data_IF_926458974431
#
_entry.id   IF_926458974431
#
_cell.length_a   1.000
_cell.length_b   1.000
_cell.length_c   1.000
_cell.angle_alpha   90.00
_cell.angle_beta   90.00
_cell.angle_gamma   90.00
#
_symmetry.space_group_name_H-M   'P 1'
#
loop_
_entity.id
_entity.type
_entity.pdbx_description
1 polymer ?
#
# COMPACT_ATOMS: atom_id res chain seq x y z
N UNK A 1 -17.69 -13.37 11.11
CA UNK A 1 -18.38 -11.77 11.00
C UNK A 1 -17.09 -11.28 9.99
N UNK A 2 -17.95 -10.41 9.33
CA UNK A 2 -17.27 -9.66 7.76
C UNK A 2 -16.59 -8.46 8.37
N UNK A 3 -15.61 -8.32 8.09
CA UNK A 3 -14.81 -7.14 8.85
C UNK A 3 -15.03 -6.29 7.74
N UNK A 4 -15.14 -5.01 8.30
CA UNK A 4 -15.84 -3.91 7.42
C UNK A 4 -14.62 -3.02 7.25
N UNK A 5 -14.07 -2.81 5.84
CA UNK A 5 -13.16 -1.92 5.87
C UNK A 5 -13.87 -0.31 6.10
N UNK A 6 -12.72 0.22 7.17
CA UNK A 6 -13.57 1.58 7.38
C UNK A 6 -12.59 3.04 7.21
N UNK A 7 -11.70 2.52 7.29
CA UNK A 7 -10.36 3.56 6.46
C UNK A 7 -9.23 2.64 5.99
N UNK A 8 -8.70 3.80 4.45
CA UNK A 8 -7.52 3.69 3.96
C UNK A 8 -6.33 4.75 4.34
N UNK A 9 -5.18 4.41 4.89
CA UNK A 9 -4.27 5.40 4.50
C UNK A 9 -3.12 4.96 3.88
N UNK A 10 -3.05 5.39 2.81
CA UNK A 10 -1.91 5.06 2.24
C UNK A 10 -0.39 6.07 1.61
N UNK A 11 0.93 6.07 2.10
CA UNK A 11 1.91 6.87 1.79
C UNK A 11 2.86 6.19 0.70
N UNK A 12 3.43 7.19 0.16
CA UNK A 12 4.47 6.69 -0.69
C UNK A 12 5.47 7.65 -1.30
N UNK A 13 6.91 7.61 -1.40
CA UNK A 13 7.26 8.61 -2.15
C UNK A 13 9.00 7.93 -2.15
N UNK A 14 9.55 8.56 -2.56
CA UNK A 14 11.40 8.34 -2.00
C UNK A 14 11.40 9.31 -0.91
N UNK A 15 12.61 8.05 -0.16
CA UNK A 15 13.19 8.41 1.23
C UNK A 15 14.39 8.40 0.67
N UNK A 16 14.71 9.87 0.92
CA UNK A 16 16.45 10.61 1.26
C UNK A 16 17.28 9.95 2.32
N UNK A 17 18.17 10.35 2.35
CA UNK A 17 18.74 10.31 3.53
C UNK A 17 18.67 11.10 4.42
N UNK A 18 18.56 10.33 5.79
CA UNK A 18 17.90 10.97 6.73
C UNK A 18 16.37 11.65 6.90
N UNK A 19 15.46 11.26 6.36
CA UNK A 19 14.31 11.34 6.26
C UNK A 19 13.41 10.14 6.59
N UNK A 20 12.36 10.31 7.54
CA UNK A 20 11.28 8.90 7.60
C UNK A 20 10.33 8.87 6.91
N UNK A 21 9.54 7.93 6.78
CA UNK A 21 8.30 7.58 6.51
C UNK A 21 7.28 8.60 6.40
N UNK A 22 7.32 8.60 8.12
CA UNK A 22 6.92 10.82 8.56
C UNK A 22 6.39 11.62 8.05
N UNK A 23 7.52 11.74 7.20
CA UNK A 23 7.73 13.28 6.51
C UNK A 23 6.84 12.90 4.97
N UNK A 24 6.95 11.85 4.50
CA UNK A 24 5.73 11.45 3.49
C UNK A 24 4.45 11.54 3.68
N UNK A 25 3.57 12.48 3.07
CA UNK A 25 2.36 12.94 2.84
C UNK A 25 1.31 11.69 3.16
N UNK A 26 0.33 11.73 3.81
CA UNK A 26 -0.69 10.37 3.90
C UNK A 26 -1.61 10.83 3.33
N UNK A 27 -2.36 9.98 2.77
CA UNK A 27 -3.83 9.99 1.90
C UNK A 27 -4.36 9.18 2.78
N UNK A 28 -5.32 9.67 2.96
CA UNK A 28 -6.63 8.72 4.19
C UNK A 28 -8.09 9.43 3.29
N UNK A 29 -8.63 7.75 2.62
CA UNK A 29 -10.05 7.70 3.22
C UNK A 29 -11.06 6.67 4.02
N UNK A 30 -12.26 7.48 4.07
CA UNK A 30 -12.70 7.21 5.50
C UNK A 30 -14.34 6.73 4.94
N UNK A 31 -14.62 5.27 5.39
CA UNK A 31 -16.12 5.11 4.97
C UNK A 31 -16.47 5.17 3.88
N UNK A 32 -17.48 5.85 3.13
CA UNK A 32 -18.31 6.01 2.24
C UNK A 32 -17.78 7.10 1.06
N UNK A 33 -16.16 7.39 1.92
CA UNK A 33 -15.17 8.04 0.72
C UNK A 33 -14.17 7.14 0.11
N UNK A 34 -14.10 5.83 0.42
CA UNK A 34 -13.34 4.88 -0.06
C UNK A 34 -14.18 4.69 -1.60
N UNK A 35 -13.76 4.71 -2.96
CA UNK A 35 -13.87 3.94 -3.95
C UNK A 35 -14.38 2.43 -3.90
N UNK A 36 -15.59 2.24 -4.47
CA UNK A 36 -16.10 1.26 -4.54
C UNK A 36 -15.13 0.04 -5.13
N UNK A 37 -14.45 0.97 -6.62
CA UNK A 37 -13.33 0.16 -7.27
C UNK A 37 -11.89 -0.50 -6.76
N UNK A 38 -11.68 0.41 -5.43
CA UNK A 38 -10.19 0.23 -4.64
C UNK A 38 -10.86 -0.93 -3.63
N UNK A 39 -12.29 -0.78 -2.66
CA UNK A 39 -12.94 -1.78 -1.73
C UNK A 39 -12.68 -2.76 -2.54
N UNK A 40 -13.23 -3.48 -4.59
CA UNK A 40 -13.21 -4.02 -4.88
C UNK A 40 -11.78 -5.09 -4.93
N UNK A 41 -10.99 -4.27 -5.37
CA UNK A 41 -9.51 -4.60 -5.91
C UNK A 41 -9.16 -5.23 -4.29
N UNK A 42 -8.84 -4.42 -3.33
CA UNK A 42 -8.52 -5.51 -2.27
C UNK A 42 -8.72 -6.33 -1.55
N UNK A 43 -10.25 -6.48 -1.97
CA UNK A 43 -10.52 -7.87 -1.18
C UNK A 43 -10.32 -9.13 -2.62
N UNK A 44 -10.58 -8.69 -3.97
CA UNK A 44 -10.53 -9.72 -5.10
C UNK A 44 -8.92 -9.93 -5.08
N UNK A 45 -8.01 -8.87 -4.67
CA UNK A 45 -6.31 -9.45 -4.40
C UNK A 45 -6.09 -9.53 -3.04
N UNK A 46 -6.91 -9.94 -2.27
CA UNK A 46 -6.86 -10.32 -0.78
C UNK A 46 -5.81 -9.66 0.02
N UNK A 47 -5.64 -8.31 -0.06
CA UNK A 47 -4.86 -7.59 0.92
C UNK A 47 -4.93 -7.85 2.38
N UNK A 48 -6.30 -8.29 2.88
CA UNK A 48 -6.59 -8.53 4.19
C UNK A 48 -5.47 -9.28 4.96
N UNK A 49 -4.96 -10.32 3.87
CA UNK A 49 -4.21 -11.41 4.60
C UNK A 49 -2.77 -10.98 3.83
N UNK A 50 -1.87 -10.12 3.31
CA UNK A 50 -0.98 -9.40 2.87
C UNK A 50 -0.37 -8.41 3.95
N UNK A 51 -0.61 -8.48 5.30
CA UNK A 51 -0.06 -7.66 5.98
C UNK A 51 1.81 -8.06 6.40
N UNK A 52 2.21 -6.92 6.36
CA UNK A 52 4.20 -7.43 6.65
C UNK A 52 4.88 -6.70 5.52
N UNK A 53 5.90 -6.52 5.80
CA UNK A 53 7.39 -6.26 4.87
C UNK A 53 7.45 -6.75 3.61
N UNK A 54 7.75 -6.06 2.57
CA UNK A 54 8.13 -6.65 1.31
C UNK A 54 9.23 -5.80 1.03
N UNK A 55 10.35 -6.67 -0.77
CA UNK A 55 11.07 -5.61 -0.85
C UNK A 55 12.44 -5.63 -0.17
N UNK A 56 13.59 -5.11 -0.65
CA UNK A 56 14.97 -4.88 0.15
C UNK A 56 14.90 -3.47 0.28
N UNK A 57 14.60 -2.66 1.37
CA UNK A 57 14.78 -1.51 1.76
C UNK A 57 16.53 -1.39 1.12
N UNK A 58 17.31 -1.87 1.25
CA UNK A 58 19.45 -1.35 0.55
C UNK A 58 19.29 -2.00 -1.05
N UNK A 59 17.98 -2.02 -1.87
CA UNK A 59 18.24 -2.19 -3.46
C UNK A 59 18.18 -0.92 -4.11
N UNK A 60 18.00 0.55 -3.69
CA UNK A 60 18.25 1.33 -4.59
C UNK A 60 18.90 2.57 -3.10
N UNK A 61 19.08 3.73 -3.82
CA UNK A 61 19.08 4.66 -2.79
C UNK A 61 18.71 6.18 -3.80
N UNK A 62 18.32 7.37 -3.66
CA UNK A 62 16.66 6.96 -2.73
C UNK A 62 16.16 5.77 -2.42
N UNK A 63 15.37 5.30 -1.34
CA UNK A 63 14.33 4.38 -1.31
C UNK A 63 13.31 4.59 -1.55
N UNK A 64 12.43 3.75 -2.28
CA UNK A 64 11.38 4.09 -2.89
C UNK A 64 10.25 3.01 -1.42
N UNK A 65 9.20 3.86 -1.02
CA UNK A 65 8.87 3.39 0.55
C UNK A 65 7.21 3.45 -0.07
N UNK A 66 6.46 2.42 0.26
CA UNK A 66 5.35 2.50 0.14
C UNK A 66 4.46 2.02 1.22
N UNK A 67 3.49 2.51 2.03
CA UNK A 67 3.08 2.05 3.33
C UNK A 67 1.29 1.99 2.97
N UNK A 68 1.35 0.59 3.13
CA UNK A 68 -0.78 1.36 2.89
C UNK A 68 -1.28 0.30 4.45
N UNK A 69 -1.69 1.27 5.06
CA UNK A 69 -2.67 0.67 6.49
C UNK A 69 -4.10 0.69 6.08
N UNK A 70 -4.66 -0.62 6.36
CA UNK A 70 -5.83 -1.27 6.29
C UNK A 70 -6.66 -0.84 7.35
N UNK A 71 -7.69 0.09 7.93
CA UNK A 71 -8.01 -0.46 9.21
C UNK A 71 -9.42 -0.80 8.83
N UNK A 72 -9.72 -1.88 9.90
CA UNK A 72 -11.39 -3.00 9.33
C UNK A 72 -12.06 -1.87 11.08
N UNK A 73 -12.74 -2.68 11.24
CA UNK A 73 -13.98 -2.52 12.20
C UNK A 73 -13.34 -2.82 13.72
N UNK A 74 -12.46 -4.08 13.28
CA UNK A 74 -11.40 -5.13 14.69
C UNK A 74 -10.50 -4.88 14.17
N UNK A 75 -9.67 -4.85 13.20
CA UNK A 75 -8.23 -4.80 13.19
C UNK A 75 -7.56 -4.26 11.94
N UNK A 76 -6.24 -4.23 12.26
CA UNK A 76 -5.14 -3.44 11.31
C UNK A 76 -4.54 -4.15 10.25
N UNK A 77 -4.28 -3.90 9.01
CA UNK A 77 -3.55 -4.82 8.32
C UNK A 77 -2.28 -3.29 7.65
N UNK A 78 -1.31 -3.45 7.88
CA UNK A 78 -0.30 -2.86 7.81
C UNK A 78 0.48 -3.54 6.51
N UNK A 79 0.79 -3.19 5.64
CA UNK A 79 1.39 -3.39 3.91
C UNK A 79 2.71 -2.29 3.83
N UNK A 80 4.23 -2.63 4.05
CA UNK A 80 5.15 -1.77 3.52
C UNK A 80 5.79 -2.55 2.60
N UNK A 81 6.19 -1.70 1.45
CA UNK A 81 7.08 -2.33 0.11
C UNK A 81 8.24 -1.38 0.25
N UNK A 82 8.98 -1.66 0.17
CA UNK A 82 10.39 -0.72 -0.39
C UNK A 82 10.74 -1.27 -1.85
N UNK A 83 11.37 -0.11 -2.46
CA UNK A 83 11.85 -0.26 -3.78
C UNK A 83 10.67 -1.34 -4.82
N UNK A 84 9.32 -1.15 -4.77
CA UNK A 84 8.57 -1.61 -5.32
C UNK A 84 8.42 -2.15 -6.84
N UNK A 85 9.35 -1.23 -7.86
CA UNK A 85 9.35 -1.22 -8.90
C UNK A 85 10.75 -1.97 -9.28
N UNK A 86 11.77 -2.44 -8.20
CA UNK A 86 12.77 -3.19 -8.06
C UNK A 86 12.61 -5.05 -7.92
N UNK A 87 11.78 -4.85 -6.89
CA UNK A 87 10.97 -5.62 -6.07
C UNK A 87 10.24 -6.76 -7.24
N UNK A 88 9.36 -5.58 -7.73
CA UNK A 88 8.56 -6.68 -8.87
C UNK A 88 9.32 -7.29 -10.35
N UNK A 89 10.07 -5.95 -10.98
CA UNK A 89 11.16 -6.63 -11.78
C UNK A 89 11.93 -7.98 -11.22
N UNK A 90 12.83 -7.80 -9.64
CA UNK A 90 13.91 -9.22 -9.53
C UNK A 90 12.77 -9.99 -9.18
N UNK A 91 11.53 -10.08 -8.44
CA UNK A 91 10.90 -11.11 -7.60
C UNK A 91 9.54 -11.21 -8.90
N UNK A 92 9.01 -13.06 -8.49
CA UNK A 92 8.03 -13.60 -9.23
C UNK A 92 7.20 -13.44 -7.79
N UNK A 93 7.30 -12.66 -6.84
CA UNK A 93 6.14 -12.72 -6.00
C UNK A 93 4.79 -12.52 -6.10
N UNK A 94 4.10 -12.94 -6.35
CA UNK A 94 2.78 -12.69 -6.79
C UNK A 94 2.17 -11.96 -5.32
N UNK A 95 2.22 -12.32 -4.05
CA UNK A 95 1.83 -11.30 -3.09
C UNK A 95 2.43 -9.50 -3.72
N UNK A 96 3.39 -9.57 -3.83
CA UNK A 96 3.56 -7.98 -4.34
C UNK A 96 3.00 -7.60 -5.90
N UNK A 97 2.81 -8.25 -6.56
CA UNK A 97 1.96 -7.93 -7.64
C UNK A 97 0.50 -7.85 -7.36
N UNK A 98 -0.14 -8.51 -6.37
CA UNK A 98 -1.18 -8.13 -5.98
C UNK A 98 -1.32 -7.00 -5.26
N UNK A 99 -0.59 -6.59 -4.14
CA UNK A 99 -0.26 -5.00 -3.53
C UNK A 99 0.14 -4.05 -4.88
N UNK A 100 0.97 -4.30 -5.78
CA UNK A 100 1.18 -3.19 -6.96
C UNK A 100 0.15 -3.05 -7.44
N UNK A 101 -0.90 -4.03 -8.29
CA UNK A 101 -2.29 -4.01 -8.50
C UNK A 101 -3.71 -2.88 -7.63
N UNK A 102 -3.73 -2.95 -6.53
CA UNK A 102 -4.40 -1.96 -5.94
C UNK A 102 -3.39 -0.93 -5.43
N UNK A 103 -2.39 -0.69 -5.24
CA UNK A 103 -1.37 0.43 -4.94
C UNK A 103 -1.45 1.59 -6.25
N UNK A 104 -1.58 1.14 -7.82
CA UNK A 104 -1.56 1.76 -8.63
C UNK A 104 -3.00 1.87 -9.10
N UNK A 105 -4.02 1.78 -8.25
CA UNK A 105 -5.30 2.53 -8.49
C UNK A 105 -5.69 3.26 -7.91
N UNK A 106 -4.90 3.27 -6.44
CA UNK A 106 -4.99 4.49 -5.26
C UNK A 106 -4.22 5.42 -5.84
N UNK A 107 -3.19 5.43 -6.86
CA UNK A 107 -2.33 6.34 -7.40
C UNK A 107 -2.68 6.73 -8.63
N UNK A 108 -3.82 6.02 -9.66
CA UNK A 108 -4.99 7.11 -10.16
C UNK A 108 -5.90 7.80 -10.03
N UNK A 109 -6.22 7.89 -8.51
CA UNK A 109 -7.64 8.83 -7.49
C UNK A 109 -6.80 10.41 -7.94
N UNK A 110 -5.91 10.50 -8.16
CA UNK A 110 -5.32 12.16 -7.83
C UNK A 110 -5.39 12.06 -9.20
N UNK A 111 -5.69 11.60 -10.22
CA UNK A 111 -5.79 12.21 -11.40
C UNK A 111 -6.66 12.84 -12.29
N UNK A 112 -7.72 13.13 -11.32
CA UNK A 112 -8.89 13.52 -11.89
C UNK A 112 -8.52 15.30 -11.40
#
# INVERSE_FOLDING_TARGET
MIQDLEQIEYRRGMLEKGMKPDDLQVKIWRGARIPAVIRTAINTEGLLNLGGVYGDKKACDPMEYDNLKLVLTDDTVEITVFNRGITLFMSDDERVRRIHRVLCKLDGLDKD
#
